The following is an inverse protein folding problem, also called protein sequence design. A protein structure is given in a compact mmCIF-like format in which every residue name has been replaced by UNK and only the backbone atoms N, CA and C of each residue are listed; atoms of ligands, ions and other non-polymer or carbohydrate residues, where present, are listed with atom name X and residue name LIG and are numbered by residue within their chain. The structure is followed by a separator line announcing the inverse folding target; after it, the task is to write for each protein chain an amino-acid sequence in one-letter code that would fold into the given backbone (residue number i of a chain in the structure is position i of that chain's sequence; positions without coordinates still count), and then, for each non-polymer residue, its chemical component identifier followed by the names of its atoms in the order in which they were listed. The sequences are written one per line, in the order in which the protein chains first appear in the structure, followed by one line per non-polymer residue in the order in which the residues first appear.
data_IF_575405511559
#
_entry.id   IF_575405511559
#
_cell.length_a   1.000
_cell.length_b   1.000
_cell.length_c   1.000
_cell.angle_alpha   90.00
_cell.angle_beta   90.00
_cell.angle_gamma   90.00
#
_symmetry.space_group_name_H-M   'P 1'
#
loop_
_entity.id
_entity.type
_entity.pdbx_description
1 polymer ?
#
# COMPACT_ATOMS: atom_id res chain seq x y z
N UNK A 1 -13.65 60.78 -16.05
CA UNK A 1 -14.84 59.82 -15.95
C UNK A 1 -14.60 58.99 -16.95
N UNK A 2 -14.55 57.76 -16.74
CA UNK A 2 -14.89 56.56 -17.49
C UNK A 2 -13.78 55.48 -17.16
N UNK A 3 -13.86 54.72 -15.67
CA UNK A 3 -14.01 53.81 -15.05
C UNK A 3 -15.11 52.50 -15.20
N UNK A 4 -14.95 51.77 -16.29
CA UNK A 4 -16.02 50.99 -16.64
C UNK A 4 -15.27 49.55 -17.41
N UNK A 5 -15.32 48.22 -16.72
CA UNK A 5 -15.64 47.11 -17.62
C UNK A 5 -14.09 46.52 -18.12
N UNK A 6 -13.26 46.18 -17.41
CA UNK A 6 -11.96 45.30 -17.79
C UNK A 6 -13.01 43.89 -16.81
N UNK A 7 -14.34 43.75 -17.87
CA UNK A 7 -14.74 42.38 -17.09
C UNK A 7 -13.73 41.55 -17.12
N UNK A 8 -12.71 40.93 -15.99
CA UNK A 8 -12.30 39.81 -16.30
C UNK A 8 -12.88 38.52 -16.36
N UNK A 9 -13.30 38.15 -17.46
CA UNK A 9 -13.97 36.89 -17.72
C UNK A 9 -12.67 35.61 -16.63
N UNK A 10 -13.34 35.68 -15.67
CA UNK A 10 -13.19 33.79 -15.24
C UNK A 10 -13.85 33.36 -16.20
N UNK A 11 -13.29 32.47 -16.81
CA UNK A 11 -13.39 31.22 -17.20
C UNK A 11 -13.87 30.26 -16.16
N UNK A 12 -15.42 30.52 -16.39
CA UNK A 12 -15.49 29.25 -14.73
C UNK A 12 -15.15 28.13 -15.58
N UNK A 13 -13.69 27.75 -15.34
CA UNK A 13 -13.12 26.58 -15.46
C UNK A 13 -14.26 25.49 -15.56
N UNK A 14 -14.83 24.85 -16.50
CA UNK A 14 -15.82 23.94 -16.43
C UNK A 14 -15.18 22.47 -16.44
N UNK A 15 -15.67 22.54 -14.91
CA UNK A 15 -15.45 21.16 -14.20
C UNK A 15 -16.00 19.93 -15.16
N UNK A 16 -15.22 18.85 -15.25
CA UNK A 16 -15.64 17.78 -16.02
C UNK A 16 -15.72 16.94 -15.15
N UNK A 17 -17.03 16.05 -15.39
CA UNK A 17 -17.67 15.18 -15.09
C UNK A 17 -16.37 13.75 -14.27
N UNK A 18 -15.33 13.95 -15.29
CA UNK A 18 -14.22 12.83 -15.52
C UNK A 18 -13.15 13.35 -14.63
N UNK A 19 -13.21 14.45 -14.31
CA UNK A 19 -12.12 14.88 -13.15
C UNK A 19 -12.16 14.47 -11.60
N UNK A 20 -13.97 14.92 -11.73
CA UNK A 20 -14.53 14.02 -10.11
C UNK A 20 -14.21 12.42 -10.26
N UNK A 21 -14.64 11.93 -11.14
CA UNK A 21 -14.57 10.28 -11.71
C UNK A 21 -12.95 9.73 -11.31
N UNK A 22 -12.21 10.35 -11.73
CA UNK A 22 -10.91 10.14 -11.58
C UNK A 22 -10.32 10.26 -10.36
N UNK A 23 -10.46 11.37 -9.55
CA UNK A 23 -10.51 11.43 -8.03
C UNK A 23 -10.74 10.52 -7.39
N UNK A 24 -12.84 10.22 -7.65
CA UNK A 24 -13.07 9.33 -6.69
C UNK A 24 -12.23 7.77 -7.02
N UNK A 25 -12.17 7.30 -8.15
CA UNK A 25 -11.32 6.15 -8.63
C UNK A 25 -9.93 6.12 -7.84
N UNK A 26 -9.04 7.16 -8.01
CA UNK A 26 -8.20 7.02 -7.17
C UNK A 26 -7.74 6.53 -6.12
N UNK A 27 -8.95 7.69 -4.91
CA UNK A 27 -9.16 7.12 -3.84
C UNK A 27 -9.57 6.14 -3.43
N UNK A 28 -10.35 5.53 -4.43
CA UNK A 28 -11.18 4.23 -4.16
C UNK A 28 -9.87 2.99 -4.17
N UNK A 29 -9.29 3.25 -5.13
CA UNK A 29 -8.10 2.25 -5.34
C UNK A 29 -7.08 2.60 -4.33
N UNK A 30 -6.54 3.67 -3.94
CA UNK A 30 -5.36 3.76 -3.12
C UNK A 30 -5.96 3.27 -1.65
N UNK A 31 -7.32 3.18 -0.86
CA UNK A 31 -7.44 2.67 0.55
C UNK A 31 -7.89 1.41 -0.15
N UNK A 32 -8.47 1.21 -1.24
CA UNK A 32 -8.55 -0.72 -0.67
C UNK A 32 -7.45 -1.09 -0.92
N UNK A 33 -6.15 -0.48 -1.56
CA UNK A 33 -4.81 -1.07 -1.51
C UNK A 33 -4.10 -0.99 -0.24
N UNK A 34 -4.59 0.05 0.57
CA UNK A 34 -4.12 0.21 1.58
C UNK A 34 -4.43 -1.06 2.91
N UNK A 35 -5.64 -0.93 2.73
CA UNK A 35 -6.27 -2.14 3.64
C UNK A 35 -5.97 -3.45 3.27
N UNK A 36 -5.56 -4.19 1.98
CA UNK A 36 -5.19 -5.28 1.42
C UNK A 36 -3.96 -5.38 1.68
N UNK A 37 -3.09 -4.43 1.86
CA UNK A 37 -1.20 -4.48 2.11
C UNK A 37 -1.71 -4.58 3.70
N UNK A 38 -2.17 -4.06 4.90
CA UNK A 38 -2.25 -3.94 6.07
C UNK A 38 -2.77 -4.99 6.76
N UNK A 39 -3.62 -6.13 5.81
CA UNK A 39 -4.21 -6.97 6.07
C UNK A 39 -3.33 -7.98 5.75
N UNK A 40 -2.64 -8.64 4.42
CA UNK A 40 -1.83 -8.98 4.05
C UNK A 40 -0.52 -9.53 4.41
N UNK A 41 0.04 -8.18 4.35
CA UNK A 41 1.47 -8.56 4.60
C UNK A 41 2.07 -8.63 6.00
N UNK A 42 1.39 -8.42 7.08
CA UNK A 42 1.38 -8.73 8.27
C UNK A 42 0.81 -10.68 8.28
N UNK A 43 -0.18 -10.90 7.59
CA UNK A 43 0.04 -12.38 8.20
C UNK A 43 0.74 -13.31 7.18
N UNK A 44 1.58 -12.71 6.36
CA UNK A 44 2.43 -13.65 5.50
C UNK A 44 3.99 -13.31 6.12
N UNK A 45 4.21 -12.45 6.79
CA UNK A 45 5.63 -11.96 7.58
C UNK A 45 5.40 -11.63 8.79
N UNK A 46 5.46 -12.87 9.82
CA UNK A 46 5.11 -12.33 11.57
C UNK A 46 6.11 -11.32 11.87
N UNK A 47 7.11 -10.99 11.41
CA UNK A 47 8.18 -9.48 12.23
C UNK A 47 7.10 -8.45 12.01
N UNK A 48 6.18 -8.30 10.47
CA UNK A 48 5.59 -7.37 10.73
C UNK A 48 4.34 -7.23 11.53
N UNK A 49 3.58 -8.26 12.47
CA UNK A 49 2.78 -7.99 13.11
C UNK A 49 3.33 -7.52 14.53
N UNK A 50 4.86 -7.17 15.16
CA UNK A 50 5.31 -7.14 15.83
C UNK A 50 5.02 -5.54 15.45
N UNK A 51 5.38 -5.31 14.53
CA UNK A 51 5.39 -3.73 14.17
C UNK A 51 3.94 -3.27 13.33
N UNK A 52 3.28 -3.25 14.01
CA UNK A 52 2.15 -3.31 13.06
C UNK A 52 1.51 -2.26 12.59
N UNK A 53 2.05 -0.99 12.29
CA UNK A 53 1.83 0.20 11.95
C UNK A 53 3.05 0.19 10.75
N UNK A 54 3.79 -0.29 10.84
CA UNK A 54 5.11 -0.09 9.56
C UNK A 54 4.40 -0.34 8.43
N UNK A 55 3.67 -1.28 8.23
CA UNK A 55 2.86 -1.33 6.63
C UNK A 55 1.56 0.04 6.41
N UNK A 56 0.80 0.89 7.47
CA UNK A 56 0.21 1.40 7.16
C UNK A 56 0.90 3.07 7.22
N UNK A 57 2.23 3.16 7.77
CA UNK A 57 3.45 4.13 7.57
C UNK A 57 3.56 4.30 6.60
N UNK A 58 4.29 3.38 6.19
CA UNK A 58 5.25 3.00 4.67
C UNK A 58 4.06 3.76 3.56
N UNK A 59 2.94 3.10 3.87
CA UNK A 59 1.43 3.58 2.61
C UNK A 59 1.50 5.18 2.86
N UNK A 60 1.12 5.78 3.98
CA UNK A 60 1.22 7.34 4.13
C UNK A 60 2.40 7.69 3.38
N UNK A 61 3.37 7.34 4.02
CA UNK A 61 5.21 8.11 3.43
C UNK A 61 4.60 7.95 2.01
N UNK A 62 4.80 6.58 1.42
CA UNK A 62 4.97 6.45 -0.01
C UNK A 62 3.39 7.87 -0.66
N UNK A 63 2.31 7.83 -0.51
CA UNK A 63 1.27 8.45 -0.68
C UNK A 63 1.46 9.90 -0.96
N UNK A 64 2.50 10.42 0.51
CA UNK A 64 2.64 11.80 0.50
C UNK A 64 3.83 12.13 -0.27
N UNK A 65 4.99 11.46 -0.20
CA UNK A 65 5.99 11.29 -1.52
C UNK A 65 5.42 11.28 -2.91
N UNK A 66 4.46 10.67 -3.76
CA UNK A 66 3.71 10.49 -4.54
C UNK A 66 2.75 11.95 -5.08
N UNK A 67 2.17 12.20 -3.68
CA UNK A 67 1.68 13.96 -3.84
C UNK A 67 2.11 15.08 -4.17
N UNK A 68 3.18 15.36 -3.16
CA UNK A 68 4.81 15.77 -3.39
C UNK A 68 5.32 15.63 -5.17
N UNK A 69 5.27 14.79 -5.98
CA UNK A 69 5.88 14.49 -6.86
C UNK A 69 5.02 14.63 -8.13
N UNK A 70 3.83 14.96 -7.94
CA UNK A 70 2.23 15.41 -8.53
C UNK A 70 2.46 16.62 -9.71
N UNK A 71 3.92 17.18 -9.10
CA UNK A 71 4.43 18.35 -10.83
C UNK A 71 5.17 17.85 -11.47
N UNK A 72 5.88 16.64 -11.33
CA UNK A 72 7.25 16.27 -12.34
C UNK A 72 6.29 15.43 -12.99
N UNK A 73 6.68 15.62 -14.19
CA UNK A 73 6.53 15.01 -15.56
C UNK A 73 6.28 12.92 -16.12
N UNK A 74 7.21 12.61 -15.03
CA UNK A 74 7.38 11.44 -14.85
C UNK A 74 5.87 10.69 -14.33
N UNK A 75 6.09 9.10 -14.87
CA UNK A 75 4.71 8.75 -14.55
C UNK A 75 5.53 7.40 -13.29
N UNK A 76 5.16 7.58 -12.27
CA UNK A 76 5.53 6.39 -11.29
C UNK A 76 4.64 5.44 -10.49
N UNK A 77 3.21 5.44 -11.36
CA UNK A 77 2.07 4.44 -11.81
C UNK A 77 2.43 3.14 -12.27
N UNK A 78 3.41 3.67 -13.36
CA UNK A 78 3.73 2.39 -14.28
C UNK A 78 4.79 1.43 -13.11
N UNK A 79 5.01 1.78 -12.05
CA UNK A 79 6.43 1.05 -11.75
C UNK A 79 5.78 0.43 -10.56
N UNK A 80 4.27 0.78 -10.02
CA UNK A 80 4.02 0.44 -8.73
C UNK A 80 3.10 -1.13 -9.04
N UNK A 81 3.00 -1.79 -10.27
CA UNK A 81 2.68 -2.90 -10.28
C UNK A 81 3.70 -3.86 -10.06
N UNK A 82 4.83 -3.68 -10.85
CA UNK A 82 6.04 -4.15 -10.38
C UNK A 82 6.65 -4.42 -9.00
N UNK A 83 6.47 -3.18 -8.65
CA UNK A 83 6.83 -3.12 -6.54
C UNK A 83 6.04 -3.67 -5.96
N UNK A 84 4.71 -4.11 -6.31
CA UNK A 84 3.93 -4.89 -5.73
C UNK A 84 3.92 -6.07 -5.77
N UNK A 85 4.56 -6.94 -6.98
CA UNK A 85 4.80 -7.99 -7.50
C UNK A 85 6.51 -8.18 -6.48
N UNK A 86 6.98 -7.45 -6.43
CA UNK A 86 8.39 -7.50 -5.55
C UNK A 86 8.56 -7.85 -4.21
N UNK A 87 7.30 -6.84 -3.62
CA UNK A 87 7.05 -6.93 -2.29
C UNK A 87 6.42 -8.58 -1.95
N UNK A 88 4.87 -8.78 -2.74
CA UNK A 88 4.38 -10.07 -2.51
C UNK A 88 5.41 -11.17 -3.06
N UNK A 89 6.12 -11.40 -3.88
CA UNK A 89 7.05 -11.96 -3.96
C UNK A 89 8.11 -12.73 -2.77
N UNK A 90 8.32 -11.22 -2.28
CA UNK A 90 9.58 -11.14 -1.32
C UNK A 90 8.61 -12.02 0.06
N UNK A 91 7.59 -11.24 0.57
CA UNK A 91 6.57 -11.54 1.54
C UNK A 91 6.18 -13.32 1.63
N UNK A 92 6.07 -13.97 0.54
CA UNK A 92 5.89 -15.80 -0.15
C UNK A 92 7.59 -16.08 0.09
N UNK A 93 8.18 -15.48 0.19
CA UNK A 93 9.59 -16.20 -0.16
C UNK A 93 10.08 -16.06 1.41
N UNK A 94 9.84 -15.22 2.27
CA UNK A 94 10.00 -15.01 3.37
C UNK A 94 8.89 -16.64 4.38
N UNK A 95 7.64 -16.37 4.29
CA UNK A 95 6.75 -17.64 4.55
C UNK A 95 7.64 -18.97 4.40
N UNK A 96 7.53 -19.05 3.19
CA UNK A 96 8.49 -20.46 2.52
C UNK A 96 9.47 -21.07 2.99
N UNK A 97 10.58 -19.97 3.21
CA UNK A 97 11.48 -19.78 4.28
C UNK A 97 11.57 -20.51 5.36
N UNK A 98 10.85 -20.38 5.95
CA UNK A 98 10.22 -20.02 7.67
C UNK A 98 9.61 -21.47 7.58
N UNK A 99 8.27 -21.71 7.14
CA UNK A 99 8.27 -23.75 7.10
C UNK A 99 9.10 -24.79 6.52
N UNK A 100 9.95 -24.17 5.74
CA UNK A 100 10.78 -24.61 5.72
C UNK A 100 11.76 -25.36 6.66
N UNK A 101 12.29 -23.93 6.89
CA UNK A 101 13.01 -24.28 8.55
C UNK A 101 12.36 -24.94 9.25
N UNK A 102 11.16 -25.09 9.79
CA UNK A 102 10.20 -25.48 10.75
C UNK A 102 10.28 -27.09 10.57
N UNK A 103 10.30 -27.60 9.19
CA UNK A 103 10.28 -28.87 8.45
C UNK A 103 11.62 -29.52 8.73
N UNK A 104 12.99 -28.77 8.69
CA UNK A 104 14.10 -29.36 8.65
C UNK A 104 14.56 -29.86 10.31
N UNK A 105 13.99 -28.68 10.80
CA UNK A 105 13.90 -28.89 12.71
C UNK A 105 13.96 -30.23 13.19
N UNK A 106 12.40 -30.49 12.30
CA UNK A 106 12.09 -31.60 13.08
C UNK A 106 11.76 -32.74 12.84
N UNK A 107 13.26 -33.26 11.74
CA UNK A 107 13.63 -34.29 11.10
C UNK A 107 14.69 -34.86 11.78
N UNK A 108 15.13 -33.80 13.11
CA UNK A 108 16.81 -34.13 13.83
C UNK A 108 16.03 -34.53 15.55
N UNK A 109 15.67 -35.59 15.77
CA UNK A 109 16.04 -36.20 17.07
C UNK A 109 15.58 -35.10 17.96
N UNK A 110 14.49 -34.62 18.21
CA UNK A 110 13.73 -33.81 20.03
C UNK A 110 12.54 -34.10 20.14
N UNK A 111 12.59 -35.48 21.23
CA UNK A 111 11.89 -35.84 21.95
C UNK A 111 11.43 -34.80 23.46
N UNK A 112 10.65 -33.90 23.00
CA UNK A 112 9.57 -33.12 23.86
C UNK A 112 8.36 -32.07 23.16
N UNK A 113 7.30 -32.66 23.10
CA UNK A 113 6.40 -31.67 22.66
C UNK A 113 5.70 -30.95 23.87
N UNK A 114 5.96 -29.19 24.04
CA UNK A 114 5.15 -28.77 24.88
C UNK A 114 5.99 -27.23 24.99
N UNK A 115 6.58 -26.65 24.49
CA UNK A 115 7.22 -25.35 24.52
C UNK A 115 7.08 -24.52 23.03
N UNK A 116 5.81 -23.66 22.97
CA UNK A 116 5.91 -22.88 22.23
C UNK A 116 6.36 -21.41 23.08
N UNK A 117 7.68 -21.08 23.09
CA UNK A 117 7.64 -20.05 23.87
C UNK A 117 8.02 -18.78 22.85
N UNK A 118 6.53 -17.92 23.23
CA UNK A 118 6.40 -16.83 22.31
C UNK A 118 8.00 -15.69 23.54
N UNK A 119 9.04 -15.29 22.43
CA UNK A 119 9.95 -14.32 22.75
C UNK A 119 11.37 -14.95 23.85
N UNK A 120 11.91 -14.71 23.49
CA UNK A 120 13.62 -14.75 24.12
C UNK A 120 13.91 -16.11 23.77
N UNK A 121 14.42 -16.84 23.19
CA UNK A 121 15.99 -17.53 23.41
C UNK A 121 16.94 -17.55 22.13
N UNK A 122 17.62 -16.78 21.90
CA UNK A 122 18.93 -17.04 20.68
C UNK A 122 19.81 -17.23 21.47
N UNK A 123 19.74 -18.82 21.62
CA UNK A 123 20.92 -19.70 22.08
C UNK A 123 20.82 -21.36 21.98
N UNK A 124 21.05 -21.75 20.70
CA UNK A 124 21.84 -22.97 20.48
C UNK A 124 22.37 -22.70 18.87
N UNK A 125 23.64 -23.07 18.95
CA UNK A 125 24.45 -23.68 17.28
C UNK A 125 24.45 -22.67 16.24
N UNK A 126 25.21 -22.12 16.19
CA UNK A 126 25.58 -21.76 14.73
C UNK A 126 25.25 -21.20 13.68
N UNK A 127 23.57 -20.47 13.90
CA UNK A 127 23.00 -19.32 13.27
C UNK A 127 23.81 -18.18 12.76
N UNK A 128 24.96 -17.72 13.40
CA UNK A 128 25.56 -16.61 13.16
C UNK A 128 25.62 -15.87 11.80
N UNK A 129 25.86 -17.08 10.44
CA UNK A 129 26.04 -16.51 9.21
C UNK A 129 24.76 -16.03 8.01
N UNK A 130 23.51 -16.04 8.54
CA UNK A 130 22.54 -15.87 7.67
C UNK A 130 21.36 -15.62 8.52
N UNK A 131 21.09 -14.89 9.37
CA UNK A 131 19.94 -14.65 10.10
C UNK A 131 19.62 -13.45 10.03
N UNK A 132 18.78 -12.56 8.63
CA UNK A 132 18.43 -11.76 8.33
C UNK A 132 17.76 -10.89 9.74
N UNK A 133 18.70 -9.61 10.18
CA UNK A 133 17.83 -9.12 11.05
C UNK A 133 16.84 -8.52 11.28
N UNK A 134 15.79 -8.35 11.95
CA UNK A 134 14.46 -8.05 12.26
C UNK A 134 13.98 -6.72 11.26
N UNK A 135 15.15 -5.94 11.39
CA UNK A 135 15.75 -4.58 11.49
C UNK A 135 15.21 -3.96 10.06
N UNK A 136 16.22 -5.04 9.51
CA UNK A 136 16.76 -5.21 7.30
C UNK A 136 15.47 -5.50 6.97
N UNK A 137 14.91 -6.58 7.22
CA UNK A 137 13.42 -7.04 6.61
C UNK A 137 12.23 -5.89 6.78
N UNK A 138 12.13 -5.85 8.26
CA UNK A 138 11.21 -4.25 8.33
C UNK A 138 11.51 -3.34 7.71
N UNK A 139 12.25 -2.84 7.66
CA UNK A 139 13.39 -1.67 6.56
C UNK A 139 12.98 -2.07 5.33
N UNK A 140 13.37 -2.93 4.80
CA UNK A 140 13.04 -3.72 3.62
C UNK A 140 11.31 -3.58 2.94
N UNK A 141 10.56 -4.19 3.88
CA UNK A 141 9.30 -4.01 3.22
C UNK A 141 8.40 -3.07 3.79
N UNK A 142 9.04 -1.85 4.35
CA UNK A 142 8.57 -0.27 4.90
C UNK A 142 9.02 -0.19 3.11
N UNK A 143 10.19 0.03 2.65
CA UNK A 143 10.96 0.69 1.19
C UNK A 143 10.15 0.66 0.39
N UNK A 144 10.07 -0.98 -0.14
CA UNK A 144 9.15 -1.30 -0.99
C UNK A 144 7.71 -1.48 -1.26
N UNK A 145 6.95 -1.08 0.03
CA UNK A 145 5.63 -0.67 -0.05
C UNK A 145 5.63 0.71 -0.25
N UNK A 146 6.46 1.64 1.03
CA UNK A 146 6.47 2.70 0.22
C UNK A 146 6.55 3.33 -1.07
N UNK A 147 7.58 3.03 -1.27
CA UNK A 147 7.72 3.18 -2.93
C UNK A 147 7.07 2.89 -3.88
N UNK A 148 5.92 1.59 -3.83
CA UNK A 148 4.80 0.97 -4.83
C UNK A 148 3.62 2.15 -4.65
N UNK A 149 3.35 2.60 -2.98
CA UNK A 149 2.46 3.90 -2.91
C UNK A 149 2.90 5.53 -3.66
N UNK A 150 3.67 5.56 -4.02
CA UNK A 150 4.47 6.84 -4.78
C UNK A 150 3.81 6.86 -6.22
N UNK A 151 3.38 5.79 -6.59
CA UNK A 151 2.39 6.26 -7.84
C UNK A 151 1.20 6.09 -7.93
N UNK A 152 0.33 5.56 -6.93
CA UNK A 152 -1.09 6.16 -7.25
C UNK A 152 -1.11 7.32 -6.12
N UNK A 153 -0.25 7.87 -5.46
CA UNK A 153 -0.04 9.21 -4.47
C UNK A 153 0.28 10.01 -5.07
N UNK A 154 0.91 9.82 -6.56
CA UNK A 154 1.29 10.87 -7.73
C UNK A 154 -0.14 11.30 -8.44
N UNK A 155 -1.09 9.91 -8.60
CA UNK A 155 -2.01 10.34 -9.42
C UNK A 155 -3.29 11.23 -8.43
N UNK A 156 -3.47 10.56 -6.78
CA UNK A 156 -4.16 11.64 -6.57
C UNK A 156 -3.46 12.84 -6.37
N UNK A 157 -2.07 13.14 -5.88
CA UNK A 157 -1.79 14.44 -6.12
C UNK A 157 -1.94 15.16 -7.30
N UNK A 158 -2.18 14.78 -8.37
CA UNK A 158 -2.20 15.28 -9.88
C UNK A 158 -3.86 15.19 -10.20
N UNK A 159 -4.99 14.57 -9.18
CA UNK A 159 -6.35 14.62 -9.49
C UNK A 159 -6.96 16.22 -8.32
N UNK A 160 -5.81 15.85 -7.05
CA UNK A 160 -5.92 16.94 -6.23
C UNK A 160 -5.97 18.26 -6.66
N UNK A 161 -5.25 18.53 -7.48
CA UNK A 161 -4.73 19.96 -8.01
C UNK A 161 -5.08 20.70 -9.09
N UNK A 162 -6.01 19.53 -9.87
CA UNK A 162 -6.71 20.25 -10.70
C UNK A 162 -8.14 20.47 -10.07
N UNK A 163 -8.88 19.78 -9.21
CA UNK A 163 -10.13 20.60 -8.10
C UNK A 163 -9.48 22.45 -7.96
N UNK A 164 -10.26 23.12 -7.71
CA UNK A 164 -10.29 24.64 -7.95
C UNK A 164 -10.55 24.78 -6.28
N UNK A 165 -11.53 24.43 -6.07
CA UNK A 165 -12.43 23.86 -4.58
C UNK A 165 -11.74 23.04 -3.65
N UNK A 166 -10.84 23.13 -2.57
CA UNK A 166 -10.69 22.43 -2.31
C UNK A 166 -11.82 21.29 -1.17
N UNK A 167 -12.25 22.10 -0.64
CA UNK A 167 -13.39 20.85 0.17
C UNK A 167 -14.29 19.81 -0.54
N UNK A 168 -14.67 20.42 -1.98
CA UNK A 168 -15.22 19.29 -3.15
C UNK A 168 -14.03 18.56 -3.49
N UNK A 169 -13.23 18.80 -3.72
CA UNK A 169 -12.29 17.86 -3.95
C UNK A 169 -12.18 16.68 -2.73
N UNK A 170 -11.58 17.44 -1.48
CA UNK A 170 -11.69 16.27 -0.33
C UNK A 170 -12.73 15.63 0.02
N UNK A 171 -14.06 16.18 -0.41
CA UNK A 171 -15.37 15.67 -0.25
C UNK A 171 -15.68 14.19 -1.50
N UNK A 172 -15.40 14.47 -2.02
CA UNK A 172 -14.69 13.52 -3.21
C UNK A 172 -13.77 12.85 -2.64
N UNK A 173 -12.81 12.69 -2.51
CA UNK A 173 -11.50 12.11 -2.03
C UNK A 173 -12.13 10.97 -0.41
N UNK A 174 -12.85 11.86 0.41
CA UNK A 174 -13.36 10.93 1.56
C UNK A 174 -14.40 9.90 1.39
N UNK A 175 -15.12 10.42 0.07
CA UNK A 175 -16.30 9.65 -0.63
C UNK A 175 -15.89 8.36 -1.17
N UNK A 176 -14.86 8.22 -2.04
CA UNK A 176 -14.05 7.49 -2.50
C UNK A 176 -13.21 6.26 -1.82
N UNK A 177 -12.45 7.45 -0.86
CA UNK A 177 -11.89 6.17 0.47
C UNK A 177 -12.95 5.61 1.06
N UNK A 178 -14.57 5.76 1.75
CA UNK A 178 -15.33 5.30 2.23
C UNK A 178 -15.82 4.18 1.23
N UNK A 179 -16.08 3.98 0.32
CA UNK A 179 -15.86 3.30 -0.56
C UNK A 179 -15.26 2.12 -0.79
N UNK A 180 -13.88 2.43 -1.14
CA UNK A 180 -12.57 1.58 -1.26
C UNK A 180 -13.14 0.95 0.25
N UNK A 181 -12.66 1.04 1.83
CA UNK A 181 -13.47 0.52 2.58
C UNK A 181 -14.55 -0.35 2.67
N UNK A 182 -15.25 -0.05 2.10
CA UNK A 182 -16.68 -0.46 2.08
C UNK A 182 -16.74 -2.48 1.01
N UNK A 183 -16.15 -1.56 -0.10
CA UNK A 183 -15.49 -2.71 -1.00
C UNK A 183 -14.56 -3.60 -1.01
N UNK A 184 -13.56 -3.15 0.07
CA UNK A 184 -12.71 -4.18 0.97
C UNK A 184 -13.10 -5.13 1.23
N UNK A 185 -14.35 -4.57 2.04
CA UNK A 185 -14.92 -5.31 3.40
C UNK A 185 -15.89 -5.86 2.96
N UNK A 186 -16.32 -6.02 1.76
CA UNK A 186 -17.12 -6.79 0.85
C UNK A 186 -16.25 -7.74 0.51
N UNK A 187 -15.00 -7.92 -0.33
CA UNK A 187 -13.96 -8.80 -0.58
C UNK A 187 -14.17 -9.39 0.63
N UNK A 188 -13.93 -8.93 1.85
CA UNK A 188 -13.10 -9.83 3.47
C UNK A 188 -14.26 -10.69 3.66
N UNK A 189 -15.31 -10.02 3.56
CA UNK A 189 -17.00 -11.12 3.85
C UNK A 189 -17.19 -12.13 2.90
N UNK A 190 -17.05 -12.28 1.50
CA UNK A 190 -16.84 -13.13 0.39
C UNK A 190 -15.77 -13.97 0.30
N UNK A 191 -14.85 -13.94 1.92
CA UNK A 191 -13.50 -14.70 1.45
C UNK A 191 -12.62 -14.36 0.67
N UNK A 192 -13.31 -14.00 -0.14
CA UNK A 192 -12.26 -13.34 -1.70
C UNK A 192 -10.67 -14.07 -1.40
N UNK A 193 -9.72 -14.87 -1.98
CA UNK A 193 -8.52 -15.15 -1.92
C UNK A 193 -7.69 -13.63 -1.84
N UNK A 194 -7.27 -13.18 -1.19
CA UNK A 194 -5.98 -12.18 -1.29
C UNK A 194 -5.34 -11.64 -2.45
N UNK A 195 -4.73 -12.63 -3.20
CA UNK A 195 -4.31 -13.01 -4.81
C UNK A 195 -5.49 -11.46 -5.62
N UNK A 196 -6.72 -12.06 -5.41
CA UNK A 196 -7.72 -11.52 -6.07
C UNK A 196 -8.11 -10.05 -6.04
N UNK A 197 -7.62 -9.68 -4.73
CA UNK A 197 -7.37 -7.93 -4.24
C UNK A 197 -5.95 -7.47 -5.39
N UNK A 198 -5.31 -7.75 -5.16
CA UNK A 198 -4.11 -7.16 -5.85
C UNK A 198 -4.52 -6.92 -7.18
N UNK A 199 -4.77 -8.30 -8.28
CA UNK A 199 -5.58 -8.36 -9.39
C UNK A 199 -6.00 -6.70 -9.64
N UNK A 200 -7.04 -7.09 -8.59
CA UNK A 200 -8.20 -5.95 -9.02
C UNK A 200 -7.90 -4.67 -9.01
N UNK A 201 -6.24 -4.33 -7.97
CA UNK A 201 -5.72 -3.21 -8.04
C UNK A 201 -5.23 -2.88 -8.95
N UNK A 202 -4.69 -4.15 -9.49
CA UNK A 202 -3.35 -3.83 -10.85
C UNK A 202 -4.43 -3.32 -12.19
N UNK A 203 -5.61 -4.08 -12.29
CA UNK A 203 -6.36 -3.52 -13.13
C UNK A 203 -7.01 -2.32 -13.05
N UNK A 204 -7.08 -1.88 -11.61
CA UNK A 204 -7.85 -1.04 -11.39
C UNK A 204 -6.27 0.31 -11.51
N UNK A 205 -5.14 0.42 -12.07
CA UNK A 205 -3.95 1.04 -11.71
C UNK A 205 -3.92 1.33 -13.15
N UNK A 206 -4.47 0.49 -14.55
CA UNK A 206 -3.73 0.31 -15.58
C UNK A 206 -5.05 1.35 -17.03
N UNK A 207 -5.91 2.09 -16.43
CA UNK A 207 -6.53 2.98 -17.04
C UNK A 207 -5.85 4.27 -17.70
#
# INVERSE_FOLDING_TARGET
MDTLSSTKNHSAQSFSFRDAFELFWISVTILFLELAAIRWFPAHVLYLTFFTNVVLLASFLGMSVGCLTASQQRNYLRWTPLLLVVALGAALAVEISRTSFIRFVDVGNQSSPQQIYFGTEYHTQDLSRYAIPVEVLCGFFFLVIALAFIGPGQELGRALKRWPSRLQAYTINISGSITGIVLFAACSWLEVRAFWWFILVALALAY
#
